data_IF_656378848851
#
_entry.id   IF_656378848851
#
_cell.length_a   1.000
_cell.length_b   1.000
_cell.length_c   1.000
_cell.angle_alpha   90.00
_cell.angle_beta   90.00
_cell.angle_gamma   90.00
#
_symmetry.space_group_name_H-M   'P 1'
#
loop_
_entity.id
_entity.type
_entity.pdbx_description
1 polymer ?
#
# COMPACT_ATOMS: atom_id res chain seq x y z
N UNK A 1 32.96 -8.95 -2.73
CA UNK A 1 31.37 -8.72 -2.41
C UNK A 1 30.79 -8.06 -1.23
N UNK A 2 30.95 -6.66 -1.08
CA UNK A 2 30.25 -6.18 -0.43
C UNK A 2 29.16 -6.46 0.32
N UNK A 3 28.69 -7.01 1.32
CA UNK A 3 26.82 -7.22 1.96
C UNK A 3 26.37 -5.73 1.41
N UNK A 4 24.98 -5.80 1.33
CA UNK A 4 24.34 -5.12 0.88
C UNK A 4 24.33 -4.43 2.45
N UNK A 5 24.15 -2.95 2.23
CA UNK A 5 24.71 -2.52 3.92
C UNK A 5 23.01 -2.00 3.99
N UNK A 6 21.77 -2.85 4.20
CA UNK A 6 20.32 -3.00 4.65
C UNK A 6 20.62 -2.64 6.05
N UNK A 7 19.97 -1.18 6.14
CA UNK A 7 19.14 -1.05 7.05
C UNK A 7 19.95 -1.50 8.88
N UNK A 8 20.44 -0.48 9.97
CA UNK A 8 21.04 -1.12 10.84
C UNK A 8 20.26 -2.02 11.48
N UNK A 9 20.73 -3.07 12.05
CA UNK A 9 20.36 -4.32 12.73
C UNK A 9 19.46 -3.74 13.86
N UNK A 10 19.87 -2.69 14.24
CA UNK A 10 18.85 -2.18 15.55
C UNK A 10 17.55 -2.06 15.07
N UNK A 11 17.50 -1.73 13.94
CA UNK A 11 15.58 -1.04 13.63
C UNK A 11 15.00 -2.24 13.14
N UNK A 12 15.42 -3.61 12.77
CA UNK A 12 14.86 -4.42 12.21
C UNK A 12 14.63 -4.89 13.50
N UNK A 13 15.89 -4.75 14.74
CA UNK A 13 15.37 -5.95 16.01
C UNK A 13 14.18 -5.03 16.97
N UNK A 14 14.22 -3.94 16.96
CA UNK A 14 13.15 -3.32 17.59
C UNK A 14 12.00 -3.13 17.26
N UNK A 15 11.33 -3.76 15.74
CA UNK A 15 10.51 -3.82 14.90
C UNK A 15 9.92 -5.42 15.50
N UNK A 16 10.62 -6.61 15.40
CA UNK A 16 10.44 -7.41 15.83
C UNK A 16 10.50 -7.98 17.02
N UNK A 17 10.89 -7.32 18.03
CA UNK A 17 11.02 -7.14 19.64
C UNK A 17 9.40 -6.48 19.99
N UNK A 18 9.03 -5.36 19.46
CA UNK A 18 7.34 -4.79 19.67
C UNK A 18 6.62 -5.57 18.73
N UNK A 19 6.66 -6.25 18.32
CA UNK A 19 5.53 -7.35 17.78
C UNK A 19 5.53 -8.74 18.34
N UNK A 20 6.95 -9.02 18.99
CA UNK A 20 6.94 -10.18 20.01
C UNK A 20 6.01 -9.69 21.43
N UNK A 21 6.86 -8.70 21.78
CA UNK A 21 6.25 -8.26 23.26
C UNK A 21 4.95 -8.35 23.46
N UNK A 22 4.48 -7.88 22.34
CA UNK A 22 2.80 -7.63 22.41
C UNK A 22 2.25 -8.13 22.55
N UNK A 23 2.45 -10.05 21.86
CA UNK A 23 1.94 -10.80 22.06
C UNK A 23 2.08 -11.68 22.93
N UNK A 24 3.01 -11.83 23.92
CA UNK A 24 3.41 -11.92 25.43
C UNK A 24 2.92 -11.09 26.11
N UNK A 25 2.94 -9.76 25.75
CA UNK A 25 2.22 -9.06 27.29
C UNK A 25 0.69 -8.97 26.96
N UNK A 26 0.38 -9.53 26.01
CA UNK A 26 -1.15 -8.94 25.80
C UNK A 26 -2.28 -10.35 26.46
N UNK A 27 -1.83 -11.81 26.61
CA UNK A 27 -2.42 -12.41 27.86
C UNK A 27 -1.93 -12.97 29.16
N UNK A 28 -0.42 -12.06 29.47
CA UNK A 28 0.28 -12.55 30.64
C UNK A 28 -0.31 -11.29 31.55
N UNK A 29 -0.29 -10.37 31.00
CA UNK A 29 -0.38 -9.17 31.98
C UNK A 29 -2.03 -9.18 32.09
N UNK A 30 -3.41 -9.42 31.92
CA UNK A 30 -4.65 -9.42 32.16
C UNK A 30 -4.51 -10.83 32.96
N UNK A 31 -3.90 -11.84 33.11
CA UNK A 31 -3.86 -13.10 33.58
C UNK A 31 -3.66 -12.98 35.00
N UNK A 32 -2.40 -11.93 35.11
CA UNK A 32 -1.38 -11.57 36.52
C UNK A 32 -2.84 -10.49 36.94
N UNK A 33 -3.54 -9.15 36.47
CA UNK A 33 -4.29 -8.36 37.04
C UNK A 33 -5.54 -9.75 37.75
N UNK A 34 -5.65 -10.67 37.45
CA UNK A 34 -7.03 -11.24 37.81
C UNK A 34 -6.26 -11.97 38.86
N UNK A 35 -5.31 -12.94 39.48
CA UNK A 35 -5.01 -13.44 40.18
C UNK A 35 -4.48 -12.77 40.91
N UNK A 36 -3.93 -11.24 41.21
CA UNK A 36 -3.29 -9.96 42.25
C UNK A 36 -4.34 -9.11 42.63
N UNK A 37 -5.37 -8.80 41.91
CA UNK A 37 -6.44 -7.81 42.41
C UNK A 37 -7.62 -8.77 42.70
N UNK A 38 -8.14 -8.88 44.10
CA UNK A 38 -9.69 -9.42 44.39
C UNK A 38 -10.83 -8.92 44.41
N UNK A 39 -10.47 -7.07 43.89
CA UNK A 39 -11.83 -6.38 43.54
C UNK A 39 -11.96 -6.37 42.29
N UNK A 40 -13.46 -6.30 42.06
CA UNK A 40 -13.90 -6.49 40.79
C UNK A 40 -13.39 -4.94 40.01
N UNK A 41 -13.48 -3.80 40.65
CA UNK A 41 -13.13 -2.51 40.24
C UNK A 41 -11.55 -2.24 39.55
N UNK A 42 -10.81 -2.75 40.68
CA UNK A 42 -9.68 -2.82 40.12
C UNK A 42 -8.94 -3.93 38.89
N UNK A 43 -9.61 -4.51 39.23
CA UNK A 43 -9.10 -5.02 37.85
C UNK A 43 -9.98 -5.15 36.30
N UNK A 44 -11.25 -4.74 36.54
CA UNK A 44 -11.33 -3.39 34.98
C UNK A 44 -10.84 -2.28 34.48
N UNK A 45 -10.04 -1.45 35.53
CA UNK A 45 -9.31 -0.28 35.31
C UNK A 45 -7.89 -1.25 34.99
N UNK A 46 -7.29 -2.25 35.70
CA UNK A 46 -6.56 -2.68 35.47
C UNK A 46 -6.35 -3.39 33.64
N UNK A 47 -7.12 -3.99 33.50
CA UNK A 47 -7.44 -4.54 32.14
C UNK A 47 -7.66 -3.19 31.18
N UNK A 48 -8.36 -2.12 31.21
CA UNK A 48 -8.47 -0.62 30.55
C UNK A 48 -6.89 -0.70 30.46
N UNK A 49 -6.22 -0.30 31.27
CA UNK A 49 -4.51 0.21 31.04
C UNK A 49 -3.57 -0.94 30.34
N UNK A 50 -4.27 -1.97 30.13
CA UNK A 50 -3.11 -3.09 29.77
C UNK A 50 -3.55 -3.10 28.26
N UNK A 51 -5.09 -2.89 27.78
CA UNK A 51 -5.44 -2.67 26.39
C UNK A 51 -5.33 -1.29 25.77
N UNK A 52 -5.07 -0.10 26.93
CA UNK A 52 -4.35 0.99 26.08
C UNK A 52 -3.15 0.85 25.94
N UNK A 53 -2.38 0.21 27.08
CA UNK A 53 -0.78 0.20 26.75
C UNK A 53 -0.65 -1.15 24.99
N UNK A 54 -1.54 -1.71 24.87
CA UNK A 54 -1.44 -2.74 23.70
C UNK A 54 -1.57 -1.92 22.51
N UNK A 55 -3.01 -1.02 22.23
CA UNK A 55 -3.03 0.10 21.75
C UNK A 55 -2.25 0.85 20.89
N UNK A 56 -1.29 1.17 22.25
CA UNK A 56 -0.45 2.13 21.71
C UNK A 56 1.08 1.39 21.62
N UNK A 57 1.56 -0.18 21.82
CA UNK A 57 2.46 -0.27 21.08
C UNK A 57 1.96 -0.64 20.01
N UNK A 58 1.02 -1.01 19.67
CA UNK A 58 0.56 -1.64 18.19
C UNK A 58 0.52 -0.17 17.27
N UNK A 59 -0.13 0.71 17.99
CA UNK A 59 0.11 2.25 16.79
C UNK A 59 1.49 2.43 16.41
N UNK A 60 2.45 2.08 18.03
CA UNK A 60 3.68 2.55 17.67
C UNK A 60 4.07 1.51 16.67
N UNK A 61 4.42 0.03 16.48
CA UNK A 61 4.35 -0.44 15.72
C UNK A 61 4.30 -0.16 14.17
N UNK A 62 3.37 0.22 13.94
CA UNK A 62 2.49 0.37 12.52
C UNK A 62 3.52 1.94 12.18
N UNK A 63 3.82 2.96 13.32
CA UNK A 63 4.25 4.13 12.66
C UNK A 63 6.19 3.68 12.55
N UNK A 64 6.30 2.91 13.34
CA UNK A 64 7.62 2.30 12.65
C UNK A 64 8.27 1.70 11.26
N UNK A 65 6.89 0.65 11.29
CA UNK A 65 6.84 0.31 9.87
C UNK A 65 6.30 1.10 8.67
N UNK A 66 5.83 2.09 8.96
CA UNK A 66 6.00 3.06 7.84
C UNK A 66 7.13 3.77 8.28
N UNK A 67 7.62 4.68 8.81
CA UNK A 67 8.72 4.95 8.58
C UNK A 67 9.99 3.77 8.09
N UNK A 68 10.03 2.71 8.27
CA UNK A 68 11.09 1.86 7.55
C UNK A 68 10.72 1.62 5.90
N UNK A 69 9.50 1.93 5.29
CA UNK A 69 9.01 1.97 4.18
C UNK A 69 9.50 3.07 3.28
N UNK A 70 9.32 4.26 4.29
CA UNK A 70 9.63 5.62 3.62
C UNK A 70 11.32 5.92 3.91
N UNK A 71 12.29 5.06 4.03
CA UNK A 71 13.66 5.95 4.73
C UNK A 71 14.09 4.50 4.45
N UNK A 72 13.67 3.33 4.23
CA UNK A 72 14.58 1.97 3.81
C UNK A 72 15.18 2.37 2.34
N UNK A 73 16.18 2.09 2.24
CA UNK A 73 16.78 2.06 0.80
C UNK A 73 16.52 0.91 -0.11
N UNK A 74 16.03 1.15 -1.02
CA UNK A 74 15.97 -0.57 -2.02
C UNK A 74 17.32 -0.84 -2.31
N UNK A 75 17.54 -1.87 -2.56
CA UNK A 75 18.46 -2.39 -3.24
C UNK A 75 19.31 -2.35 -4.52
N UNK A 76 20.12 -1.68 -4.60
CA UNK A 76 20.70 -0.54 -5.47
C UNK A 76 20.92 -1.69 -6.94
N UNK A 77 20.69 -3.08 -7.16
CA UNK A 77 20.20 -3.23 -8.41
C UNK A 77 18.84 -3.42 -9.00
N UNK A 78 17.89 -2.62 -8.04
CA UNK A 78 16.57 -2.42 -8.36
C UNK A 78 16.92 -1.40 -9.29
N UNK A 79 16.80 -0.30 -9.28
CA UNK A 79 17.78 0.95 -10.15
C UNK A 79 18.24 0.40 -11.34
N UNK A 80 19.47 -0.19 -11.27
CA UNK A 80 20.02 -0.89 -12.24
C UNK A 80 19.19 -1.65 -13.50
N UNK A 81 18.68 -2.53 -12.95
CA UNK A 81 17.16 -3.27 -13.91
C UNK A 81 16.82 -2.82 -14.50
N UNK A 82 16.08 -1.55 -14.05
CA UNK A 82 15.15 -1.05 -14.58
C UNK A 82 15.66 -0.48 -15.70
N UNK A 83 16.52 0.54 -15.24
CA UNK A 83 17.15 0.91 -16.81
C UNK A 83 17.65 -0.36 -18.00
N UNK A 84 17.94 -0.91 -17.51
CA UNK A 84 18.11 -2.68 -18.21
C UNK A 84 17.14 -2.63 -19.41
N UNK A 85 16.08 -2.88 -18.77
CA UNK A 85 14.34 -2.49 -19.16
C UNK A 85 14.01 -1.70 -20.01
N UNK A 86 14.06 -0.44 -19.41
CA UNK A 86 13.85 1.00 -20.05
C UNK A 86 15.00 1.50 -20.05
N UNK A 87 15.69 1.85 -21.55
CA UNK A 87 16.97 2.74 -21.46
C UNK A 87 17.20 3.94 -21.57
N UNK A 88 15.83 4.57 -21.98
CA UNK A 88 15.50 5.85 -21.85
C UNK A 88 15.28 6.73 -20.20
N UNK A 89 15.62 5.54 -19.47
CA UNK A 89 15.59 6.58 -17.80
C UNK A 89 16.45 7.11 -17.60
N UNK A 90 16.82 8.16 -17.27
CA UNK A 90 18.07 8.21 -16.06
C UNK A 90 18.08 7.89 -14.72
N UNK A 91 19.25 7.94 -13.95
CA UNK A 91 19.08 7.22 -12.68
C UNK A 91 18.12 8.28 -11.94
N UNK A 92 17.97 9.04 -11.89
CA UNK A 92 16.71 10.09 -11.01
C UNK A 92 15.49 10.10 -11.55
N UNK A 93 15.24 9.27 -12.77
CA UNK A 93 13.92 8.80 -13.18
C UNK A 93 13.59 7.61 -12.43
N UNK A 94 14.63 6.42 -12.16
CA UNK A 94 14.73 4.97 -11.46
C UNK A 94 14.28 5.90 -10.23
N UNK A 95 14.77 6.68 -9.92
CA UNK A 95 14.46 6.90 -8.09
C UNK A 95 13.45 7.08 -7.59
N UNK A 96 12.84 8.10 -9.34
CA UNK A 96 11.12 8.76 -9.00
C UNK A 96 10.25 7.05 -9.46
N UNK A 97 10.70 6.62 -9.83
CA UNK A 97 9.99 5.03 -9.88
C UNK A 97 10.29 4.22 -8.47
N UNK A 98 11.26 4.10 -8.03
CA UNK A 98 11.13 3.30 -6.64
C UNK A 98 10.52 4.31 -5.59
N UNK A 99 10.20 5.66 -5.82
CA UNK A 99 9.46 6.03 -5.02
C UNK A 99 8.36 6.27 -4.97
N UNK A 100 7.39 5.64 -6.03
CA UNK A 100 6.43 5.02 -6.72
C UNK A 100 6.37 3.94 -5.69
N UNK A 101 6.87 2.83 -6.05
CA UNK A 101 6.82 1.68 -5.83
C UNK A 101 7.12 1.87 -3.79
N UNK A 102 7.46 2.70 -3.26
CA UNK A 102 7.59 3.14 -1.54
C UNK A 102 6.05 3.52 -1.69
N UNK A 103 5.41 4.33 -2.07
CA UNK A 103 4.04 4.93 -2.52
C UNK A 103 2.98 3.59 -2.16
N UNK A 104 3.38 2.77 -3.02
CA UNK A 104 2.19 1.39 -2.90
C UNK A 104 2.42 0.74 -1.71
N UNK A 105 3.69 0.40 -1.48
CA UNK A 105 3.44 -0.61 0.39
C UNK A 105 3.09 0.37 1.04
N UNK A 106 3.14 1.87 1.21
CA UNK A 106 2.57 2.62 2.16
C UNK A 106 1.13 2.58 1.96
N UNK A 107 0.38 2.52 0.75
CA UNK A 107 -0.56 2.60 0.28
C UNK A 107 -1.11 0.58 0.98
N UNK A 108 -0.53 -0.33 0.58
CA UNK A 108 -0.60 -1.58 1.43
C UNK A 108 -0.73 -1.84 3.11
N UNK A 109 0.90 -1.04 3.19
CA UNK A 109 0.43 -1.52 4.86
C UNK A 109 -0.72 -0.50 5.27
N UNK A 110 -0.99 0.77 5.00
CA UNK A 110 -2.01 1.89 5.11
C UNK A 110 -3.41 1.04 4.98
N UNK A 111 -3.79 0.00 4.48
CA UNK A 111 -5.06 -0.46 4.04
C UNK A 111 -5.39 -1.72 4.72
N UNK A 112 -4.40 -1.79 6.32
CA UNK A 112 -4.37 -3.06 6.96
C UNK A 112 -3.99 -4.27 6.12
N UNK A 113 -2.92 -4.41 5.34
CA UNK A 113 -2.45 -5.33 4.19
C UNK A 113 -3.76 -5.79 3.59
N UNK A 114 -4.52 -5.20 3.40
CA UNK A 114 -5.45 -5.42 1.95
C UNK A 114 -5.29 -5.36 1.11
N UNK A 115 -5.58 -6.01 0.19
CA UNK A 115 -5.31 -6.03 -1.63
C UNK A 115 -5.34 -4.40 -2.08
N UNK A 116 -4.51 -4.18 -2.83
CA UNK A 116 -4.28 -2.86 -3.42
C UNK A 116 -3.69 -3.41 -4.85
N UNK A 117 -4.22 -2.70 -5.94
CA UNK A 117 -3.88 -2.64 -7.09
C UNK A 117 -2.85 -2.41 -7.48
N UNK A 118 -1.42 -1.84 -8.62
CA UNK A 118 -0.91 -1.61 -9.24
C UNK A 118 -1.10 -0.43 -10.12
N UNK A 119 -1.27 0.81 -10.26
CA UNK A 119 -1.79 1.64 -10.99
C UNK A 119 -0.13 2.09 -12.10
N UNK A 120 0.56 1.47 -12.34
CA UNK A 120 1.59 2.09 -13.08
C UNK A 120 2.37 0.36 -13.48
N UNK A 121 2.84 0.51 -14.50
CA UNK A 121 3.94 -0.93 -15.07
C UNK A 121 5.16 -0.64 -15.33
N UNK A 122 5.67 0.88 -15.24
CA UNK A 122 6.89 1.14 -14.44
C UNK A 122 7.57 0.27 -13.35
N UNK A 123 6.60 1.53 -12.27
CA UNK A 123 6.51 0.39 -10.75
C UNK A 123 6.37 -0.98 -10.84
N UNK A 124 5.43 -1.94 -11.42
CA UNK A 124 5.45 -2.75 -11.44
C UNK A 124 6.60 -4.09 -12.07
N UNK A 125 7.18 -3.59 -12.97
CA UNK A 125 8.35 -3.68 -13.28
C UNK A 125 9.56 -3.74 -12.23
N UNK A 126 9.92 -2.66 -11.40
CA UNK A 126 10.25 -2.56 -10.44
C UNK A 126 10.57 -3.27 -9.71
N UNK A 127 8.80 -3.95 -9.26
CA UNK A 127 8.35 -4.79 -8.08
C UNK A 127 8.48 -6.10 -8.33
N UNK A 128 8.49 -6.59 -9.90
CA UNK A 128 8.99 -7.59 -10.36
C UNK A 128 9.80 -8.29 -10.20
N UNK A 129 11.20 -6.91 -10.33
CA UNK A 129 12.51 -7.47 -10.08
C UNK A 129 12.33 -7.78 -8.79
N UNK A 130 12.23 -6.85 -7.99
CA UNK A 130 12.17 -7.10 -6.65
C UNK A 130 11.80 -8.69 -5.93
N UNK A 131 10.93 -8.82 -6.40
CA UNK A 131 9.73 -10.24 -6.00
C UNK A 131 11.17 -11.35 -6.58
N UNK A 132 11.69 -10.72 -7.53
CA UNK A 132 12.59 -12.20 -7.90
C UNK A 132 13.92 -12.99 -7.52
N UNK A 133 14.23 -11.43 -6.43
CA UNK A 133 15.04 -11.45 -5.26
C UNK A 133 14.53 -11.95 -3.98
N UNK A 134 14.32 -13.24 -4.08
CA UNK A 134 13.35 -13.53 -3.13
C UNK A 134 13.79 -13.45 -1.60
N UNK A 135 15.46 -13.47 -1.24
CA UNK A 135 15.60 -13.52 -0.16
C UNK A 135 15.65 -11.68 0.84
N UNK A 136 15.73 -10.96 -0.59
CA UNK A 136 15.96 -9.53 0.14
C UNK A 136 14.67 -9.21 0.10
N UNK A 137 13.90 -9.30 -1.07
CA UNK A 137 11.78 -9.19 -1.28
C UNK A 137 11.47 -9.58 0.63
N UNK A 138 11.69 -11.05 0.76
CA UNK A 138 11.35 -11.53 1.88
C UNK A 138 11.43 -11.15 3.59
N UNK A 139 13.05 -10.51 3.08
CA UNK A 139 13.69 -9.80 4.59
C UNK A 139 13.12 -8.15 4.64
N UNK A 140 12.87 -7.78 3.42
CA UNK A 140 12.14 -6.46 3.06
C UNK A 140 10.64 -6.59 3.86
N UNK A 141 10.12 -7.24 3.30
CA UNK A 141 8.69 -7.42 3.81
C UNK A 141 8.28 -8.11 5.15
N UNK A 142 8.98 -8.67 5.77
CA UNK A 142 8.90 -8.75 7.15
C UNK A 142 8.99 -8.34 7.80
N UNK A 143 10.16 -6.94 7.59
CA UNK A 143 10.36 -5.48 8.05
C UNK A 143 8.94 -4.71 7.78
N UNK A 144 8.32 -4.47 6.80
CA UNK A 144 7.92 -3.79 6.47
C UNK A 144 6.33 -3.99 6.92
N UNK A 145 5.97 -5.12 6.68
CA UNK A 145 4.53 -5.74 6.71
C UNK A 145 4.56 -6.82 7.71
N UNK A 146 5.67 -7.28 8.09
CA UNK A 146 5.33 -8.42 9.38
C UNK A 146 5.39 -9.48 8.40
N UNK A 147 5.34 -10.06 7.45
CA UNK A 147 4.92 -11.39 6.45
C UNK A 147 4.99 -11.00 4.93
N UNK A 148 5.47 -11.67 4.11
CA UNK A 148 5.64 -11.56 2.28
C UNK A 148 4.26 -11.05 1.99
N UNK A 149 4.60 -10.23 0.96
CA UNK A 149 3.48 -9.87 0.20
C UNK A 149 3.52 -10.00 -1.20
N UNK A 150 2.45 -10.73 -1.45
CA UNK A 150 1.64 -11.92 -2.65
C UNK A 150 1.97 -10.68 -3.53
N UNK A 151 2.38 -11.29 -4.74
CA UNK A 151 2.05 -10.58 -5.82
C UNK A 151 0.68 -11.38 -6.54
N UNK A 152 -0.38 -10.54 -7.29
CA UNK A 152 -1.49 -10.72 -8.15
C UNK A 152 -1.39 -10.42 -9.43
N UNK A 153 -0.88 -10.66 -10.49
CA UNK A 153 -1.02 -9.98 -11.63
C UNK A 153 -2.50 -9.94 -12.30
N UNK A 154 -2.18 -8.32 -12.94
CA UNK A 154 -3.70 -8.03 -13.46
C UNK A 154 -4.77 -8.71 -14.29
N UNK A 155 -3.89 -9.74 -14.95
CA UNK A 155 -4.19 -10.77 -15.66
C UNK A 155 -4.98 -11.74 -15.03
N UNK A 156 -4.81 -12.05 -13.78
CA UNK A 156 -5.80 -13.15 -12.93
C UNK A 156 -6.67 -12.77 -12.29
N UNK A 157 -7.23 -11.29 -12.24
CA UNK A 157 -8.04 -10.68 -11.59
C UNK A 157 -9.18 -10.27 -12.62
N UNK A 158 -8.76 -10.27 -14.23
CA UNK A 158 -9.47 -10.40 -15.11
C UNK A 158 -10.52 -8.82 -14.88
N UNK A 159 -11.90 -8.91 -15.08
CA UNK A 159 -12.86 -7.83 -14.55
C UNK A 159 -13.35 -8.02 -13.16
N UNK A 160 -12.80 -8.80 -12.58
CA UNK A 160 -12.95 -8.66 -11.07
C UNK A 160 -13.57 -7.25 -10.58
N UNK A 161 -14.39 -7.24 -9.51
CA UNK A 161 -14.69 -5.67 -8.72
C UNK A 161 -13.68 -5.66 -7.66
N UNK A 162 -12.79 -6.75 -7.30
CA UNK A 162 -11.73 -6.89 -6.31
C UNK A 162 -10.49 -5.67 -6.34
N UNK A 163 -10.15 -5.78 -8.26
CA UNK A 163 -9.70 -5.03 -8.69
C UNK A 163 -10.02 -3.33 -8.58
N UNK A 164 -11.17 -3.19 -8.86
CA UNK A 164 -11.48 -1.84 -8.50
C UNK A 164 -11.44 -1.15 -6.94
N UNK A 165 -11.60 -2.05 -5.98
CA UNK A 165 -11.22 -1.31 -4.87
C UNK A 165 -9.45 -1.58 -4.59
N UNK A 166 -8.95 -2.36 -5.13
CA UNK A 166 -7.52 -2.00 -5.03
C UNK A 166 -7.10 -1.20 -5.37
N UNK A 167 -7.44 -0.25 -6.73
CA UNK A 167 -7.12 0.30 -7.23
C UNK A 167 -7.71 1.54 -6.21
N UNK A 168 -9.15 1.60 -6.10
CA UNK A 168 -9.31 2.64 -4.90
C UNK A 168 -8.69 2.55 -3.50
N UNK A 169 -8.25 2.09 -3.24
CA UNK A 169 -7.19 1.45 -2.38
C UNK A 169 -5.70 2.54 -2.01
N UNK A 170 -5.36 2.40 -3.48
CA UNK A 170 -4.29 2.22 -3.78
C UNK A 170 -3.84 4.14 -4.14
N UNK A 171 -5.45 4.59 -4.42
CA UNK A 171 -5.49 5.59 -5.34
C UNK A 171 -5.30 7.00 -3.64
N UNK A 172 -6.37 6.76 -2.63
CA UNK A 172 -6.85 7.26 -1.80
C UNK A 172 -5.77 7.22 -1.30
N UNK A 173 -4.92 6.20 -0.73
CA UNK A 173 -3.52 6.46 0.00
C UNK A 173 -2.37 6.95 -0.41
N UNK A 174 -2.18 7.23 -2.09
CA UNK A 174 -1.08 7.70 -2.78
C UNK A 174 -1.20 9.38 -2.65
N UNK A 175 -3.11 9.46 -2.62
CA UNK A 175 -3.61 11.09 -2.63
C UNK A 175 -3.22 11.82 -1.51
N UNK A 176 -3.51 10.98 -0.16
CA UNK A 176 -2.92 11.10 1.46
C UNK A 176 -1.23 10.60 1.86
N UNK A 177 -0.58 10.49 0.71
CA UNK A 177 0.86 10.48 1.08
C UNK A 177 1.32 11.99 0.31
N UNK A 178 0.40 12.54 -0.44
CA UNK A 178 0.80 13.47 -1.28
C UNK A 178 0.56 15.01 -0.91
N UNK A 179 -0.70 14.59 0.28
CA UNK A 179 -1.43 15.76 0.72
C UNK A 179 -2.38 16.34 -0.38
N UNK A 180 -3.00 15.38 -1.26
CA UNK A 180 -4.10 15.39 -2.13
C UNK A 180 -5.30 15.15 -1.62
N UNK A 181 -6.57 15.89 -2.12
CA UNK A 181 -7.60 15.15 -1.68
C UNK A 181 -8.28 14.59 -2.51
N UNK A 182 -8.38 12.88 -2.15
CA UNK A 182 -8.56 12.23 -3.04
C UNK A 182 -10.00 12.27 -4.23
N UNK A 183 -10.94 13.01 -3.29
CA UNK A 183 -12.12 13.50 -3.95
C UNK A 183 -12.17 14.86 -5.15
N UNK A 184 -11.43 15.66 -4.77
CA UNK A 184 -10.72 16.75 -5.82
C UNK A 184 -9.59 17.02 -6.08
N UNK A 185 -8.67 15.76 -6.37
CA UNK A 185 -7.83 16.04 -6.67
C UNK A 185 -7.34 17.33 -7.62
N UNK A 186 -5.83 18.40 -7.24
CA UNK A 186 -5.27 18.99 -7.96
C UNK A 186 -4.48 18.83 -8.64
N UNK A 187 -4.10 17.24 -8.43
CA UNK A 187 -3.44 16.92 -9.60
C UNK A 187 -3.06 15.06 -9.50
N UNK A 188 -2.47 14.55 -10.08
CA UNK A 188 -2.49 12.91 -10.33
C UNK A 188 -1.02 12.50 -9.24
N UNK A 189 -1.45 12.09 -8.19
CA UNK A 189 0.33 11.35 -7.00
C UNK A 189 0.72 10.34 -8.01
N UNK A 190 2.24 11.14 -7.66
CA UNK A 190 3.12 10.59 -8.33
C UNK A 190 3.09 8.55 -8.79
N UNK A 191 2.69 7.95 -8.39
CA UNK A 191 2.72 6.64 -8.66
C UNK A 191 1.59 6.27 -9.79
N UNK A 192 0.73 7.35 -9.46
CA UNK A 192 -0.51 7.18 -11.04
C UNK A 192 0.47 8.35 -12.49
N UNK A 193 1.30 8.93 -12.23
CA UNK A 193 1.84 9.86 -13.04
C UNK A 193 2.51 9.26 -13.96
N UNK A 194 2.91 8.28 -13.52
CA UNK A 194 4.80 7.69 -13.79
C UNK A 194 4.56 7.30 -15.25
N UNK A 195 3.58 6.48 -15.66
CA UNK A 195 3.84 6.04 -17.46
C UNK A 195 3.91 7.05 -17.88
N UNK A 196 2.80 7.92 -17.61
CA UNK A 196 2.32 9.23 -18.87
C UNK A 196 3.42 9.55 -19.16
N UNK A 197 4.08 9.82 -17.60
CA UNK A 197 5.27 11.26 -17.35
C UNK A 197 6.69 10.36 -18.25
N UNK A 198 6.94 9.27 -17.94
CA UNK A 198 8.03 8.59 -18.88
C UNK A 198 7.62 7.94 -20.29
N UNK A 199 6.10 8.16 -20.77
CA UNK A 199 5.79 7.65 -22.18
C UNK A 199 6.23 5.99 -22.03
N UNK A 200 5.68 5.16 -20.92
CA UNK A 200 6.20 3.69 -20.63
C UNK A 200 4.61 3.15 -22.28
N UNK A 201 5.75 2.29 -22.73
CA UNK A 201 5.13 1.41 -23.91
C UNK A 201 3.56 0.40 -23.26
N UNK A 202 2.69 0.82 -22.96
CA UNK A 202 1.58 -0.14 -22.61
C UNK A 202 1.22 0.43 -21.19
N UNK A 203 1.75 1.68 -21.02
CA UNK A 203 1.31 1.71 -19.51
C UNK A 203 -0.13 2.55 -19.40
N UNK A 204 -0.25 2.97 -18.39
CA UNK A 204 -1.43 3.17 -17.91
C UNK A 204 -1.76 4.62 -17.90
N UNK A 205 -3.00 5.10 -18.26
CA UNK A 205 -2.91 6.78 -18.11
C UNK A 205 -3.77 7.18 -17.53
N UNK A 206 -3.56 8.32 -16.80
CA UNK A 206 -4.70 8.72 -15.51
C UNK A 206 -4.58 10.24 -15.98
N UNK A 207 -6.37 10.34 -15.71
CA UNK A 207 -6.49 12.07 -15.24
C UNK A 207 -7.08 12.44 -13.97
N UNK A 208 -6.46 13.93 -13.63
CA UNK A 208 -7.05 13.94 -11.92
C UNK A 208 -8.41 14.03 -11.85
N UNK A 209 -9.43 14.62 -12.90
CA UNK A 209 -10.87 14.91 -12.97
C UNK A 209 -11.96 13.76 -14.26
N UNK A 210 -12.45 13.79 -13.78
CA UNK A 210 -13.45 12.73 -15.27
C UNK A 210 -13.47 13.51 -16.23
N UNK A 211 -13.46 14.88 -15.84
CA UNK A 211 -14.05 16.49 -16.31
C UNK A 211 -12.42 16.77 -17.62
N UNK A 212 -11.76 15.98 -17.30
CA UNK A 212 -10.41 16.31 -17.93
C UNK A 212 -10.38 15.46 -19.17
N UNK A 213 -11.16 14.34 -19.47
CA UNK A 213 -11.36 12.54 -20.17
C UNK A 213 -12.01 13.83 -21.05
N UNK A 214 -10.94 14.18 -22.72
CA UNK A 214 -11.78 14.50 -23.84
C UNK A 214 -12.09 12.97 -24.35
N UNK A 215 -13.94 13.02 -24.14
CA UNK A 215 -14.57 11.88 -24.37
C UNK A 215 -15.05 11.79 -26.27
N UNK A 216 -14.40 13.37 -26.96
CA UNK A 216 -14.39 13.23 -28.40
C UNK A 216 -12.84 12.31 -29.40
N UNK A 217 -11.41 12.38 -27.98
CA UNK A 217 -10.53 12.00 -28.51
C UNK A 217 -10.44 10.04 -28.32
N UNK A 218 -11.53 9.08 -27.83
CA UNK A 218 -11.36 8.06 -27.64
C UNK A 218 -10.08 7.75 -27.07
N UNK A 219 -9.90 8.05 -25.55
CA UNK A 219 -8.92 8.55 -24.78
C UNK A 219 -9.12 7.29 -23.61
N UNK A 220 -8.80 6.18 -23.60
CA UNK A 220 -8.63 4.96 -22.86
C UNK A 220 -8.02 5.42 -21.49
N UNK A 221 -8.22 6.74 -20.80
CA UNK A 221 -8.17 7.37 -19.59
C UNK A 221 -8.62 6.66 -18.48
N UNK A 222 -8.44 6.68 -17.81
CA UNK A 222 -8.89 6.48 -16.12
C UNK A 222 -8.59 8.22 -15.44
N UNK A 223 -9.58 8.19 -15.04
CA UNK A 223 -10.11 8.93 -14.16
C UNK A 223 -9.80 8.95 -12.48
N UNK A 224 -9.37 10.03 -11.87
CA UNK A 224 -8.96 9.88 -10.54
C UNK A 224 -10.36 9.95 -9.56
N UNK A 225 -10.83 11.23 -10.07
CA UNK A 225 -12.57 11.23 -9.23
C UNK A 225 -13.40 10.26 -9.03
N UNK A 226 -13.30 9.14 -10.08
CA UNK A 226 -13.58 7.79 -10.07
C UNK A 226 -13.76 7.03 -9.28
N UNK A 227 -12.44 7.04 -8.35
CA UNK A 227 -12.09 6.45 -6.88
C UNK A 227 -12.11 7.32 -6.17
N UNK A 228 -12.06 8.07 -6.16
CA UNK A 228 -12.54 8.87 -4.55
C UNK A 228 -13.80 8.65 -4.36
N UNK A 229 -14.74 8.28 -4.59
CA UNK A 229 -16.42 7.74 -4.63
C UNK A 229 -16.45 7.01 -3.52
N UNK A 230 -15.71 6.22 -3.09
CA UNK A 230 -15.92 5.17 -1.89
C UNK A 230 -15.01 5.29 -0.65
N UNK A 231 -15.67 5.14 0.47
CA UNK A 231 -15.12 5.45 1.87
C UNK A 231 -14.16 4.16 1.79
N UNK A 232 -12.99 4.87 2.11
CA UNK A 232 -11.74 3.74 2.75
C UNK A 232 -12.16 3.82 4.40
N UNK A 233 -13.85 2.87 4.52
CA UNK A 233 -14.08 2.81 6.09
C UNK A 233 -12.99 1.66 6.59
N UNK A 234 -12.46 2.22 7.26
CA UNK A 234 -11.58 1.80 8.49
C UNK A 234 -12.78 1.15 9.85
N UNK A 235 -13.74 0.12 9.27
CA UNK A 235 -14.58 0.20 10.19
C UNK A 235 -15.59 -1.26 9.06
N UNK A 236 -14.80 -2.82 10.01
CA UNK A 236 -15.63 -3.80 9.95
C UNK A 236 -17.08 -3.67 10.58
N UNK A 237 -17.97 -3.32 9.93
CA UNK A 237 -19.66 -3.51 10.13
C UNK A 237 -19.92 -4.38 9.12
N UNK A 238 -20.35 -5.47 9.34
CA UNK A 238 -21.77 -6.05 8.91
C UNK A 238 -22.60 -5.59 8.20
N UNK A 239 -23.00 -5.58 7.11
CA UNK A 239 -24.41 -4.85 6.97
C UNK A 239 -24.33 -4.93 5.38
N UNK A 240 -25.25 -6.33 5.28
CA UNK A 240 -26.02 -6.62 4.12
C UNK A 240 -26.98 -5.24 3.42
N UNK A 241 -26.93 -5.12 1.95
CA UNK A 241 -28.33 -4.36 1.35
C UNK A 241 -28.08 -3.30 0.99
N UNK A 242 -28.36 -3.09 -0.63
CA UNK A 242 -28.70 -1.75 -1.05
C UNK A 242 -28.14 -1.42 -2.61
N UNK A 243 -28.84 -2.20 -3.24
CA UNK A 243 -28.88 -1.83 -4.79
C UNK A 243 -28.38 -0.45 -4.98
N UNK A 244 -27.82 -0.03 -6.30
CA UNK A 244 -27.75 1.23 -7.34
C UNK A 244 -26.65 1.64 -7.49
N UNK A 245 -26.74 1.66 -9.04
CA UNK A 245 -26.64 2.66 -10.16
C UNK A 245 -25.49 1.66 -10.98
N UNK A 246 -25.60 1.22 -12.08
CA UNK A 246 -24.95 0.48 -13.25
C UNK A 246 -24.85 2.03 -14.06
N UNK A 247 -23.44 2.06 -14.42
CA UNK A 247 -23.02 2.81 -15.74
C UNK A 247 -22.76 1.56 -16.59
N UNK A 248 -23.65 1.41 -17.42
CA UNK A 248 -23.63 0.14 -18.50
C UNK A 248 -23.48 1.37 -19.91
N UNK A 249 -22.06 1.25 -19.88
CA UNK A 249 -21.32 1.43 -21.46
C UNK A 249 -21.20 0.26 -22.03
N UNK A 250 -22.30 0.24 -23.25
CA UNK A 250 -22.90 -1.47 -23.71
C UNK A 250 -21.73 -0.66 -24.93
N UNK A 251 -20.45 -1.61 -25.13
CA UNK A 251 -20.16 -1.54 -26.60
C UNK A 251 -20.54 -2.72 -27.24
N UNK A 252 -21.69 -2.28 -28.41
CA UNK A 252 -22.36 -2.71 -29.26
C UNK A 252 -21.60 -2.90 -30.27
N UNK A 253 -21.42 -4.36 -30.53
CA UNK A 253 -20.54 -5.35 -31.57
C UNK A 253 -21.75 -5.78 -33.18
N UNK A 254 -21.23 -5.00 -34.01
CA UNK A 254 -21.88 -4.67 -35.85
C UNK A 254 -21.08 -5.13 -36.59
N UNK A 255 -21.39 -6.46 -36.92
CA UNK A 255 -21.02 -6.96 -38.03
C UNK A 255 -19.79 -7.00 -39.06
#
# INVERSE_FOLDING_TARGET
>A
MKRPSFMPLSFRRRIQLLAAGKWIAFPLLPLVGYFSLRSGGRTALFSLVCLALFAAMAMWEASRRRQFIREARFPAFLGAKLREEYPQLSASDTDLALHGLRQFFLAHLRSNRKFVAMPSRLVDAAWHTFILHTRAYDQWCSSAFGKLMHHTPAEVLGRDPKRNDGLRRTWYWACKEESIDPRKPSRLPLLFALDKKFAIPGGFTYVPDCQDIDRRSGSDAYCGTSFGGGEASSGDAAGDGGDGGGCGGGCGGGD
#
